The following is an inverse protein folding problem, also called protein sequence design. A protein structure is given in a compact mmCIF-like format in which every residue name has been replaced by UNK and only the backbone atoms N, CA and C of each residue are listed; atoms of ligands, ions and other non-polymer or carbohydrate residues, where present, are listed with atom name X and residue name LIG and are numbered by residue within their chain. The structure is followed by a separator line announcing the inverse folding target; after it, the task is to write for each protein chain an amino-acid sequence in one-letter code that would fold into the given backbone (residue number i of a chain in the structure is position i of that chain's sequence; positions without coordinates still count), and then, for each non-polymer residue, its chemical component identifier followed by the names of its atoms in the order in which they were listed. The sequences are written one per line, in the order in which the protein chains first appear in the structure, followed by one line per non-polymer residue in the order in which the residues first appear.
data_IF_252849410724
#
_entry.id   IF_252849410724
#
_cell.length_a   1.000
_cell.length_b   1.000
_cell.length_c   1.000
_cell.angle_alpha   90.00
_cell.angle_beta   90.00
_cell.angle_gamma   90.00
#
_symmetry.space_group_name_H-M   'P 1'
#
loop_
_entity.id
_entity.type
_entity.pdbx_description
1 polymer ?
#
# COMPACT_ATOMS: atom_id res chain seq x y z
N UNK A 1 28.12 -42.48 6.65
CA UNK A 1 27.11 -42.06 6.93
C UNK A 1 27.36 -40.68 7.27
N UNK A 2 26.87 -38.92 6.67
CA UNK A 2 26.82 -37.97 7.31
C UNK A 2 25.61 -37.31 6.13
N UNK A 3 25.04 -36.77 7.23
CA UNK A 3 23.71 -36.09 6.65
C UNK A 3 23.50 -35.19 5.65
N UNK A 4 23.30 -34.97 4.91
CA UNK A 4 22.67 -34.03 3.74
C UNK A 4 21.82 -33.28 4.30
N UNK A 5 22.01 -32.18 4.76
CA UNK A 5 21.18 -31.20 5.39
C UNK A 5 20.35 -29.97 4.28
N UNK A 6 19.42 -30.88 3.66
CA UNK A 6 18.42 -30.06 2.78
C UNK A 6 17.57 -29.11 3.13
N UNK A 7 17.94 -27.67 2.80
CA UNK A 7 17.91 -26.35 3.43
C UNK A 7 16.21 -26.49 2.58
N UNK A 8 15.12 -26.48 2.64
CA UNK A 8 14.50 -26.31 2.10
C UNK A 8 14.16 -24.40 2.14
N UNK A 9 14.55 -24.26 1.07
CA UNK A 9 14.05 -22.27 0.91
C UNK A 9 12.44 -22.50 0.54
N UNK A 10 11.30 -22.58 1.48
CA UNK A 10 9.90 -22.02 1.18
C UNK A 10 10.38 -20.66 0.77
N UNK A 11 10.80 -20.59 -0.80
CA UNK A 11 10.39 -19.32 -1.51
C UNK A 11 8.42 -19.38 -2.06
N UNK A 12 8.14 -18.94 -1.49
CA UNK A 12 6.81 -18.33 -1.23
C UNK A 12 6.81 -17.47 -2.38
N UNK A 13 6.77 -18.18 -3.84
CA UNK A 13 6.35 -18.12 -5.80
C UNK A 13 5.00 -17.92 -5.55
N UNK A 14 4.47 -16.20 -5.10
CA UNK A 14 3.09 -15.43 -5.33
C UNK A 14 3.18 -16.00 -6.96
N UNK A 15 2.66 -17.26 -7.26
CA UNK A 15 2.26 -17.67 -8.53
C UNK A 15 1.46 -16.53 -9.67
N UNK A 16 2.29 -15.67 -10.58
CA UNK A 16 1.58 -15.11 -11.10
C UNK A 16 1.11 -15.91 -12.56
N UNK A 17 -0.18 -16.32 -11.97
CA UNK A 17 -1.22 -16.58 -13.14
C UNK A 17 -1.20 -15.35 -14.63
N UNK A 18 -1.00 -15.40 -15.10
CA UNK A 18 -1.18 -13.87 -16.12
C UNK A 18 -2.56 -14.05 -16.54
N UNK A 19 -3.19 -13.81 -15.58
CA UNK A 19 -4.93 -12.52 -15.84
C UNK A 19 -3.77 -11.58 -16.92
N UNK A 20 -4.94 -11.78 -18.42
CA UNK A 20 -4.83 -11.06 -19.64
C UNK A 20 -5.29 -9.85 -18.79
N UNK A 21 -4.40 -8.86 -19.19
CA UNK A 21 -4.87 -6.95 -19.36
C UNK A 21 -6.02 -6.74 -19.68
N UNK A 22 -6.96 -6.63 -18.95
CA UNK A 22 -8.35 -6.40 -18.75
C UNK A 22 -8.93 -5.81 -17.86
N UNK A 23 -8.18 -3.96 -17.59
CA UNK A 23 -8.88 -2.82 -17.48
C UNK A 23 -7.76 -2.20 -17.19
N UNK A 24 -6.92 -1.87 -18.59
CA UNK A 24 -6.31 -0.78 -19.08
C UNK A 24 -7.73 -0.23 -19.52
N UNK A 25 -8.10 1.21 -18.58
CA UNK A 25 -9.11 2.53 -18.89
C UNK A 25 -8.86 2.83 -19.85
N UNK A 26 -9.03 3.50 -20.89
CA UNK A 26 -8.41 4.07 -22.02
C UNK A 26 -8.73 5.58 -22.14
N UNK A 27 -8.85 5.77 -21.21
CA UNK A 27 -9.70 7.46 -20.72
C UNK A 27 -8.94 8.46 -21.00
N UNK A 28 -7.73 8.39 -21.25
CA UNK A 28 -6.44 9.02 -21.03
C UNK A 28 -6.04 9.58 -19.04
N UNK A 29 -7.00 9.07 -18.24
CA UNK A 29 -6.33 8.94 -17.10
C UNK A 29 -5.38 7.44 -16.95
N UNK A 30 -4.24 7.74 -16.34
CA UNK A 30 -3.55 6.40 -16.17
C UNK A 30 -4.05 5.97 -14.27
N UNK A 31 -4.90 4.83 -14.78
CA UNK A 31 -5.55 3.92 -13.51
C UNK A 31 -4.00 3.17 -12.90
N UNK A 32 -4.14 2.96 -11.91
CA UNK A 32 -3.08 1.65 -10.98
C UNK A 32 -3.89 0.98 -10.79
N UNK A 33 -3.50 -0.35 -11.21
CA UNK A 33 -3.70 -1.64 -10.64
C UNK A 33 -2.84 -2.25 -10.23
N UNK A 34 -3.59 -2.61 -8.77
CA UNK A 34 -2.53 -3.74 -7.82
C UNK A 34 -2.88 -4.89 -7.18
N UNK A 35 -2.27 -5.78 -8.00
CA UNK A 35 -2.78 -7.27 -7.99
C UNK A 35 -2.14 -7.90 -6.56
N UNK A 36 -2.82 -8.94 -6.56
CA UNK A 36 -2.02 -9.95 -5.32
C UNK A 36 -2.24 -9.19 -3.59
N UNK A 37 -3.10 -8.20 -3.59
CA UNK A 37 -3.39 -7.86 -2.41
C UNK A 37 -3.59 -8.91 -1.33
N UNK A 38 -3.20 -8.61 0.21
CA UNK A 38 -3.41 -9.84 0.78
C UNK A 38 -4.28 -8.97 2.45
N UNK A 39 -5.68 -9.87 3.06
CA UNK A 39 -5.78 -8.76 4.19
C UNK A 39 -5.22 -9.65 5.53
N UNK A 40 -3.54 -9.99 5.28
CA UNK A 40 -2.60 -10.14 6.20
C UNK A 40 -1.45 -9.12 6.14
N UNK A 41 -1.27 -8.84 4.94
CA UNK A 41 -0.06 -8.00 4.68
C UNK A 41 -0.36 -6.74 4.07
N UNK A 42 0.62 -5.83 4.59
CA UNK A 42 0.35 -4.37 3.82
C UNK A 42 1.45 -4.30 2.46
N UNK A 43 0.69 -4.14 1.32
CA UNK A 43 1.38 -3.86 0.31
C UNK A 43 1.89 -2.23 0.02
N UNK A 44 3.30 -1.62 -0.19
CA UNK A 44 3.11 -0.40 -0.03
C UNK A 44 3.41 -0.29 -1.29
N UNK A 45 3.07 1.13 -1.83
CA UNK A 45 3.40 1.48 -3.14
C UNK A 45 4.03 2.95 -3.18
N UNK A 46 5.01 3.14 -3.93
CA UNK A 46 5.45 4.65 -4.22
C UNK A 46 4.93 5.58 -5.45
N UNK A 47 3.84 6.31 -5.70
CA UNK A 47 3.59 7.19 -6.61
C UNK A 47 4.58 7.84 -8.00
N UNK A 48 5.60 8.06 -6.82
CA UNK A 48 7.05 9.02 -7.66
C UNK A 48 7.58 7.69 -8.20
N UNK A 49 7.65 6.82 -7.67
CA UNK A 49 7.94 5.34 -9.07
C UNK A 49 7.09 4.89 -9.76
N UNK A 50 5.88 4.82 -9.38
CA UNK A 50 5.01 3.53 -10.34
C UNK A 50 4.75 2.70 -9.75
N UNK A 51 5.48 2.07 -8.40
CA UNK A 51 5.53 0.77 -8.08
C UNK A 51 5.19 0.21 -6.62
N UNK A 52 5.21 -1.06 -6.40
CA UNK A 52 5.28 -1.69 -4.97
C UNK A 52 6.70 -1.69 -4.78
N UNK A 53 6.84 -0.63 -3.30
CA UNK A 53 8.27 -0.90 -3.09
C UNK A 53 8.22 -2.07 -1.77
N UNK A 54 7.52 -3.04 -1.54
CA UNK A 54 7.44 -3.77 -0.36
C UNK A 54 6.13 -4.43 0.31
N UNK A 55 6.34 -5.12 1.17
CA UNK A 55 5.39 -5.73 2.21
C UNK A 55 5.77 -5.88 3.93
N UNK A 56 4.68 -5.42 4.22
CA UNK A 56 4.84 -6.12 5.88
C UNK A 56 3.59 -7.06 5.99
N UNK A 57 3.65 -7.72 7.48
CA UNK A 57 2.96 -8.04 8.47
C UNK A 57 2.16 -7.37 8.74
N UNK A 58 0.56 -7.43 8.53
CA UNK A 58 -0.65 -7.00 9.61
C UNK A 58 -0.30 -7.25 10.47
N UNK A 59 -0.75 -5.78 11.50
CA UNK A 59 -0.31 -6.01 12.77
C UNK A 59 1.24 -6.22 13.70
N UNK A 60 2.02 -5.91 13.41
CA UNK A 60 3.68 -6.59 13.47
C UNK A 60 4.06 -4.84 14.42
N UNK A 61 4.42 -4.50 15.35
CA UNK A 61 4.62 -3.09 15.34
C UNK A 61 6.08 -3.39 15.23
N UNK A 62 7.04 -4.20 15.24
CA UNK A 62 8.18 -4.00 14.53
C UNK A 62 8.38 -3.72 12.84
N UNK A 63 7.57 -4.31 12.31
CA UNK A 63 7.71 -3.85 10.59
C UNK A 63 6.90 -2.57 10.78
N UNK A 64 6.00 -2.39 11.67
CA UNK A 64 5.30 -1.35 11.23
C UNK A 64 6.31 -0.10 11.78
N UNK A 65 6.80 -0.24 12.59
CA UNK A 65 8.01 1.27 12.87
C UNK A 65 9.04 1.60 11.94
N UNK A 66 9.87 -0.11 11.53
CA UNK A 66 10.91 -0.05 10.24
C UNK A 66 10.24 0.91 9.12
N UNK A 67 8.78 0.52 8.47
CA UNK A 67 7.91 1.03 7.69
C UNK A 67 7.70 3.06 7.89
N UNK A 68 7.42 2.96 9.37
CA UNK A 68 7.08 4.42 9.76
C UNK A 68 8.40 5.02 9.50
N UNK A 69 9.50 4.61 9.71
CA UNK A 69 10.87 5.82 8.84
C UNK A 69 11.27 5.19 7.74
N UNK A 70 10.23 5.31 6.32
CA UNK A 70 10.66 5.07 5.25
C UNK A 70 10.06 6.31 4.33
N UNK A 71 10.61 7.02 4.15
CA UNK A 71 10.37 8.04 2.38
C UNK A 71 10.10 7.63 1.32
N UNK A 72 10.28 6.35 0.51
CA UNK A 72 10.09 5.51 -0.77
C UNK A 72 8.47 4.83 -0.67
N UNK A 73 7.59 5.19 0.10
CA UNK A 73 6.17 4.75 0.54
C UNK A 73 5.36 5.86 0.63
N UNK A 74 4.09 5.77 -0.24
CA UNK A 74 3.54 6.93 0.04
C UNK A 74 2.06 6.66 0.16
N UNK A 75 1.21 5.54 0.06
CA UNK A 75 0.39 4.33 0.33
C UNK A 75 0.72 3.14 0.50
N UNK A 76 -0.18 2.75 1.12
CA UNK A 76 -0.20 0.94 1.63
C UNK A 76 -1.87 0.24 1.69
N UNK A 77 -1.89 -0.33 0.92
CA UNK A 77 -3.21 -1.53 1.63
C UNK A 77 -2.88 -2.85 2.03
N UNK A 78 -3.99 -3.58 2.60
CA UNK A 78 -4.06 -4.45 3.24
C UNK A 78 -5.68 -4.85 3.39
N UNK A 79 -6.04 -5.85 2.82
CA UNK A 79 -7.73 -5.62 2.27
C UNK A 79 -8.39 -4.32 2.10
N UNK A 80 -9.49 -4.42 3.03
CA UNK A 80 -10.10 -2.90 3.01
C UNK A 80 -9.53 -2.04 4.05
N UNK A 81 -8.17 -2.18 4.34
CA UNK A 81 -7.49 -0.80 5.31
C UNK A 81 -6.27 0.21 3.87
N UNK A 82 -6.79 1.11 4.04
CA UNK A 82 -5.63 2.06 3.47
C UNK A 82 -4.64 2.81 4.27
N UNK A 83 -3.75 2.86 4.47
CA UNK A 83 -2.96 3.73 5.02
C UNK A 83 -2.11 4.86 4.09
N UNK A 84 -1.63 5.71 4.48
CA UNK A 84 -0.46 6.80 4.04
C UNK A 84 0.58 7.13 4.99
N UNK A 85 1.63 7.42 4.07
CA UNK A 85 3.18 7.53 4.75
C UNK A 85 2.69 9.55 5.81
N UNK A 86 1.72 9.24 6.63
CA UNK A 86 1.68 10.09 7.65
C UNK A 86 1.24 9.95 9.19
N UNK A 87 1.28 10.96 9.88
CA UNK A 87 0.59 10.67 11.06
C UNK A 87 1.19 9.52 12.17
N UNK A 88 0.77 8.23 12.52
CA UNK A 88 1.09 7.38 13.38
C UNK A 88 1.91 6.43 12.17
N UNK A 89 1.25 6.12 11.20
CA UNK A 89 2.42 4.94 9.69
C UNK A 89 3.05 5.59 9.58
N UNK A 90 3.60 7.13 9.14
CA UNK A 90 4.46 6.68 8.65
C UNK A 90 5.34 8.74 9.39
N UNK A 91 6.70 8.93 8.57
CA UNK A 91 7.52 10.69 8.71
C UNK A 91 6.65 11.64 7.87
N UNK A 92 6.41 10.82 6.50
CA UNK A 92 6.21 11.20 5.50
C UNK A 92 4.83 12.72 5.69
N UNK A 93 5.04 13.58 4.52
CA UNK A 93 3.83 14.84 5.08
C UNK A 93 2.48 14.44 3.96
N UNK A 94 2.30 12.57 4.14
CA UNK A 94 0.91 12.66 3.57
C UNK A 94 -0.33 12.71 3.78
N UNK A 95 -1.49 12.02 3.37
CA UNK A 95 -3.23 12.00 3.89
C UNK A 95 -3.78 12.16 3.09
N UNK A 96 -4.78 12.09 3.77
CA UNK A 96 -6.35 11.88 2.88
C UNK A 96 -7.23 13.08 2.80
N UNK A 97 -7.87 13.61 1.80
CA UNK A 97 -8.69 14.10 1.75
C UNK A 97 -9.68 13.97 0.82
N UNK A 98 -11.13 13.82 1.15
CA UNK A 98 -12.60 13.84 0.83
C UNK A 98 -12.82 14.94 0.24
N UNK A 99 -12.90 14.88 -1.23
CA UNK A 99 -13.37 15.52 -2.42
C UNK A 99 -14.99 16.08 -1.78
N UNK A 100 -15.85 16.41 -1.59
CA UNK A 100 -17.63 16.86 -1.47
C UNK A 100 -17.72 17.68 -2.35
N UNK A 101 -16.97 18.44 -2.86
CA UNK A 101 -17.79 19.29 -3.89
C UNK A 101 -17.17 19.17 -4.94
N UNK A 102 -16.89 18.63 -6.06
CA UNK A 102 -16.32 18.24 -7.31
C UNK A 102 -16.16 16.63 -7.69
N UNK A 103 -16.51 16.07 -9.06
CA UNK A 103 -15.89 14.72 -8.76
C UNK A 103 -14.63 14.45 -9.38
N UNK A 104 -13.82 13.44 -9.58
CA UNK A 104 -12.68 13.55 -10.30
C UNK A 104 -11.91 13.97 -11.18
N UNK A 105 -12.91 14.24 -12.15
CA UNK A 105 -12.35 14.67 -13.86
C UNK A 105 -13.00 16.17 -13.55
N UNK A 106 -13.61 17.03 -12.71
CA UNK A 106 -13.53 18.26 -12.05
C UNK A 106 -12.96 18.68 -11.40
N UNK A 107 -12.11 18.18 -10.52
CA UNK A 107 -11.04 18.49 -9.54
C UNK A 107 -10.04 18.82 -10.59
N UNK A 108 -9.63 20.63 -11.19
CA UNK A 108 -8.09 20.87 -11.66
C UNK A 108 -7.20 21.45 -10.61
N UNK A 109 -7.53 21.33 -9.73
CA UNK A 109 -6.60 21.91 -8.66
C UNK A 109 -6.72 20.92 -7.14
N UNK A 110 -5.65 20.58 -6.65
CA UNK A 110 -5.43 20.10 -5.02
C UNK A 110 -6.34 20.93 -4.15
N UNK A 111 -6.82 20.64 -3.24
CA UNK A 111 -6.86 21.42 -2.12
C UNK A 111 -5.73 21.97 -0.98
N UNK A 112 -5.85 22.79 -0.78
CA UNK A 112 -4.53 23.37 -0.07
C UNK A 112 -4.05 22.94 1.50
N UNK A 113 -5.60 22.10 1.82
CA UNK A 113 -5.66 22.03 3.38
C UNK A 113 -6.84 20.80 3.69
N UNK A 114 -6.95 20.21 4.70
CA UNK A 114 -7.99 19.75 5.03
C UNK A 114 -7.66 17.96 4.25
N UNK A 115 -6.68 17.74 4.86
CA UNK A 115 -6.06 16.58 4.28
C UNK A 115 -5.81 15.55 5.93
N UNK A 116 -6.29 14.71 5.93
CA UNK A 116 -6.28 13.92 7.53
C UNK A 116 -5.34 12.73 7.00
N UNK A 117 -4.56 13.32 8.11
CA UNK A 117 -3.37 12.37 8.58
C UNK A 117 -3.99 11.02 9.21
N UNK A 118 -3.27 9.73 9.35
CA UNK A 118 -3.28 8.48 10.10
C UNK A 118 -2.95 8.76 11.68
N UNK A 119 -3.60 8.00 12.29
CA UNK A 119 -3.91 8.00 13.56
C UNK A 119 -4.08 6.15 14.37
N UNK A 120 -3.84 6.36 15.20
CA UNK A 120 -4.34 4.80 16.11
C UNK A 120 -5.10 4.73 16.53
N UNK A 121 -6.90 4.83 15.36
CA UNK A 121 -7.75 4.91 15.69
C UNK A 121 -8.57 3.61 15.08
N UNK A 122 -7.65 2.76 14.49
CA UNK A 122 -8.13 1.15 13.68
C UNK A 122 -8.09 0.44 14.76
N UNK A 123 -9.58 0.13 15.84
CA UNK A 123 -9.31 -0.90 16.69
C UNK A 123 -9.51 -2.23 15.54
N UNK A 124 -8.49 -2.74 15.60
CA UNK A 124 -8.66 -4.38 14.78
C UNK A 124 -9.18 -5.23 15.97
N UNK A 125 -10.38 -5.30 15.80
CA UNK A 125 -11.04 -6.54 16.58
C UNK A 125 -10.63 -7.52 15.66
N UNK A 126 -9.91 -8.35 16.88
CA UNK A 126 -9.44 -9.68 16.02
C UNK A 126 -10.30 -10.96 16.68
#
# INVERSE_FOLDING_TARGET
MAISLLIVFASSVCGCKRVPDRFRSDTGDAGIVLDCLSDNRWTYFSFRDGKVVGQSTFGSDSEDRDWAGRTDWDIAICGEFLRTNSGTSGEGNGGIQKNAITDFNGLTEAPSEGYVIDRDDIVVRR
#
